data_IF_079701052773
#
_entry.id   IF_079701052773
#
_cell.length_a   1.000
_cell.length_b   1.000
_cell.length_c   1.000
_cell.angle_alpha   90.00
_cell.angle_beta   90.00
_cell.angle_gamma   90.00
#
_symmetry.space_group_name_H-M   'P 1'
#
loop_
_entity.id
_entity.type
_entity.pdbx_description
1 polymer ?
#
# COMPACT_ATOMS: atom_id res chain seq x y z
N UNK A 1 20.85 21.13 -19.31
CA UNK A 1 21.03 20.88 -17.80
C UNK A 1 20.32 21.68 -16.80
N UNK A 2 20.73 23.12 -17.43
CA UNK A 2 19.36 23.99 -16.93
C UNK A 2 17.83 23.86 -16.86
N UNK A 3 17.21 23.66 -17.87
CA UNK A 3 15.92 23.17 -17.95
C UNK A 3 15.48 22.12 -17.18
N UNK A 4 15.87 20.88 -17.24
CA UNK A 4 15.79 19.67 -16.44
C UNK A 4 15.94 20.07 -14.85
N UNK A 5 16.43 20.59 -14.29
CA UNK A 5 16.80 21.25 -13.14
C UNK A 5 15.20 22.24 -12.61
N UNK A 6 15.10 23.12 -13.37
CA UNK A 6 14.14 23.88 -13.20
C UNK A 6 12.96 22.77 -13.42
N UNK A 7 12.14 21.95 -14.67
CA UNK A 7 11.52 21.43 -14.50
C UNK A 7 11.08 20.35 -13.43
N UNK A 8 11.89 19.34 -12.82
CA UNK A 8 12.18 18.84 -10.80
C UNK A 8 11.64 19.85 -10.12
N UNK A 9 12.23 21.35 -10.10
CA UNK A 9 12.00 22.26 -9.35
C UNK A 9 10.70 22.54 -8.91
N UNK A 10 10.00 22.55 -10.07
CA UNK A 10 8.71 23.46 -10.40
C UNK A 10 7.50 21.38 -10.04
N UNK A 11 7.88 20.80 -10.40
CA UNK A 11 7.68 19.50 -10.17
C UNK A 11 7.49 19.29 -7.91
N UNK A 12 8.72 19.69 -7.88
CA UNK A 12 8.29 19.71 -6.70
C UNK A 12 7.46 20.67 -5.62
N UNK A 13 7.55 21.97 -6.19
CA UNK A 13 6.88 22.99 -5.90
C UNK A 13 5.26 22.46 -5.82
N UNK A 14 5.01 21.89 -6.82
CA UNK A 14 3.26 21.49 -7.55
C UNK A 14 3.63 20.17 -6.46
N UNK A 15 3.95 19.71 -5.80
CA UNK A 15 4.29 18.50 -4.74
C UNK A 15 4.00 19.15 -3.09
N UNK A 16 4.64 20.47 -3.19
CA UNK A 16 4.53 20.23 -1.52
C UNK A 16 3.13 21.63 -1.78
N UNK A 17 2.66 21.87 -2.75
CA UNK A 17 1.02 22.38 -2.37
C UNK A 17 0.29 21.40 -2.33
N UNK A 18 0.32 20.36 -2.69
CA UNK A 18 -0.61 19.24 -2.41
C UNK A 18 -0.34 18.74 -1.31
N UNK A 19 -1.13 19.31 -0.78
CA UNK A 19 -1.33 19.31 1.27
C UNK A 19 -1.54 17.94 1.79
N UNK A 20 -1.96 16.68 1.00
CA UNK A 20 -2.02 15.16 1.37
C UNK A 20 -1.43 14.33 0.07
N UNK A 21 -0.40 13.96 0.13
CA UNK A 21 0.10 12.88 -0.74
C UNK A 21 -0.64 11.47 0.14
N UNK A 22 -1.20 10.88 -0.85
CA UNK A 22 -2.37 9.92 -0.56
C UNK A 22 -1.67 8.37 -0.57
N UNK A 23 -1.57 7.81 0.72
CA UNK A 23 -0.69 6.66 0.90
C UNK A 23 -0.61 5.76 -0.36
N UNK A 24 -2.04 5.63 -1.23
CA UNK A 24 -1.81 5.24 -2.66
C UNK A 24 -0.62 6.04 -3.24
N UNK A 25 -1.17 6.90 -3.31
CA UNK A 25 -0.31 7.99 -4.72
C UNK A 25 1.68 7.37 -4.24
N UNK A 26 2.15 7.86 -2.84
CA UNK A 26 3.25 7.19 -2.52
C UNK A 26 3.66 5.71 -2.89
N UNK A 27 2.90 4.99 -2.91
CA UNK A 27 2.95 3.24 -3.22
C UNK A 27 3.07 3.26 -4.70
N UNK A 28 2.26 3.67 -5.48
CA UNK A 28 2.34 4.34 -7.13
C UNK A 28 3.61 4.41 -7.52
N UNK A 29 3.87 5.67 -7.19
CA UNK A 29 5.27 6.30 -7.46
C UNK A 29 6.27 5.90 -7.10
N UNK A 30 6.66 4.95 -5.76
CA UNK A 30 7.61 3.96 -5.46
C UNK A 30 7.96 3.15 -6.54
N UNK A 31 6.72 2.56 -7.09
CA UNK A 31 6.81 0.99 -7.84
C UNK A 31 6.86 1.67 -9.41
N UNK A 32 5.89 2.93 -9.86
CA UNK A 32 6.89 3.52 -10.78
C UNK A 32 8.41 3.57 -11.06
N UNK A 33 8.88 4.27 -10.28
CA UNK A 33 10.10 4.87 -10.00
C UNK A 33 11.44 3.72 -9.49
N UNK A 34 10.70 2.48 -8.94
CA UNK A 34 12.08 1.66 -8.65
C UNK A 34 12.76 1.29 -9.52
N UNK A 35 12.54 1.09 -10.44
CA UNK A 35 13.20 0.40 -11.68
C UNK A 35 14.66 0.89 -11.84
N UNK A 36 14.54 2.47 -11.69
CA UNK A 36 14.95 3.35 -12.33
C UNK A 36 16.02 4.11 -11.37
N UNK A 37 15.40 4.25 -10.21
CA UNK A 37 15.65 5.04 -8.94
C UNK A 37 16.05 4.52 -7.91
N UNK A 38 16.73 4.72 -6.57
CA UNK A 38 17.22 4.39 -5.21
C UNK A 38 15.63 4.44 -4.44
N UNK A 39 15.16 3.89 -3.92
CA UNK A 39 14.16 4.08 -3.43
C UNK A 39 14.31 5.33 -1.87
N UNK A 40 15.47 5.80 -1.83
CA UNK A 40 15.82 6.70 -0.88
C UNK A 40 15.69 8.21 -1.53
N UNK A 41 16.22 8.33 -2.60
CA UNK A 41 16.19 9.24 -3.70
C UNK A 41 14.76 9.93 -3.98
N UNK A 42 13.52 8.38 -4.31
CA UNK A 42 11.97 8.77 -4.51
C UNK A 42 11.58 9.25 -3.71
N UNK A 43 11.96 8.68 -2.00
CA UNK A 43 11.68 9.19 -0.54
C UNK A 43 11.59 10.53 -0.78
N UNK A 44 12.89 10.90 -0.38
CA UNK A 44 13.55 12.51 -0.55
C UNK A 44 12.83 13.00 -1.34
N UNK A 45 12.45 12.87 -2.71
CA UNK A 45 12.02 13.73 -4.14
C UNK A 45 10.46 13.96 -3.25
N UNK A 46 9.87 13.09 -2.89
CA UNK A 46 8.28 12.90 -2.26
C UNK A 46 8.49 13.56 -1.01
N UNK A 47 9.50 13.83 -0.38
CA UNK A 47 9.10 14.42 1.36
C UNK A 47 9.10 13.52 2.21
N UNK A 48 9.01 12.29 1.56
CA UNK A 48 8.39 11.43 3.16
C UNK A 48 9.96 10.58 3.29
N UNK A 49 9.92 10.89 5.18
CA UNK A 49 10.89 9.94 5.71
C UNK A 49 10.39 8.43 6.09
N UNK A 50 11.69 7.88 5.56
CA UNK A 50 11.76 6.25 5.26
C UNK A 50 11.17 5.56 6.69
N UNK A 51 11.08 6.15 8.08
CA UNK A 51 10.35 5.51 8.53
C UNK A 51 8.91 5.09 8.54
N UNK A 52 8.40 6.39 8.39
CA UNK A 52 6.77 6.34 7.57
C UNK A 52 6.52 5.46 6.61
N UNK A 53 7.50 5.70 5.18
CA UNK A 53 7.47 4.38 4.47
C UNK A 53 7.02 3.10 4.53
N UNK A 54 8.37 2.30 5.60
CA UNK A 54 8.24 1.20 6.32
C UNK A 54 7.00 0.92 6.81
N UNK A 55 6.23 1.81 7.87
CA UNK A 55 5.17 1.20 8.42
C UNK A 55 3.86 1.76 7.60
N UNK A 56 4.00 2.48 6.85
CA UNK A 56 3.19 2.32 5.79
C UNK A 56 2.77 1.00 4.77
N UNK A 57 4.37 0.23 4.56
CA UNK A 57 4.27 -0.93 3.73
C UNK A 57 3.81 -2.27 4.66
N UNK A 58 4.64 -2.10 5.87
CA UNK A 58 3.75 -3.21 7.22
C UNK A 58 2.22 -3.23 7.06
N UNK A 59 1.46 -1.56 7.61
CA UNK A 59 -0.09 -1.77 7.71
C UNK A 59 -0.38 -2.20 6.28
N UNK A 60 0.26 -1.95 5.35
CA UNK A 60 -0.61 -2.93 3.78
C UNK A 60 -0.54 -4.43 3.80
N UNK A 61 0.96 -5.10 4.35
CA UNK A 61 0.65 -6.38 4.20
C UNK A 61 0.09 -6.89 5.08
N UNK A 62 -0.65 -6.02 6.64
CA UNK A 62 -1.29 -6.65 7.47
C UNK A 62 -2.74 -6.78 6.91
N UNK A 63 -2.98 -6.04 6.29
CA UNK A 63 -4.53 -5.72 5.42
C UNK A 63 -4.97 -6.59 4.46
N UNK A 64 -3.57 -6.92 3.54
CA UNK A 64 -3.81 -8.03 2.57
C UNK A 64 -3.88 -8.88 3.73
N UNK A 65 -3.13 -9.66 4.70
CA UNK A 65 -3.36 -10.36 5.35
C UNK A 65 -4.96 -10.92 5.90
N UNK A 66 -4.92 -9.60 6.33
CA UNK A 66 -6.50 -10.18 7.30
C UNK A 66 -7.67 -10.40 5.99
N UNK A 67 -7.63 -9.14 5.22
CA UNK A 67 -8.57 -9.54 3.67
C UNK A 67 -8.29 -11.24 3.02
N UNK A 68 -7.44 -11.29 2.94
CA UNK A 68 -7.04 -12.89 2.52
C UNK A 68 -7.71 -14.07 3.61
N UNK A 69 -7.63 -13.71 4.98
CA UNK A 69 -7.72 -14.82 5.91
C UNK A 69 -9.79 -14.46 6.05
N UNK A 70 -10.19 -13.60 5.83
CA UNK A 70 -11.56 -13.16 5.69
C UNK A 70 -12.26 -13.77 4.26
N UNK A 71 -11.24 -13.53 3.56
CA UNK A 71 -12.06 -14.75 1.99
C UNK A 71 -12.21 -16.41 2.88
N UNK A 72 -10.87 -16.61 3.11
CA UNK A 72 -10.86 -17.85 3.59
C UNK A 72 -11.99 -18.10 4.59
N UNK A 73 -11.93 -17.69 5.21
CA UNK A 73 -13.41 -17.90 6.51
C UNK A 73 -14.98 -17.66 5.45
N UNK A 74 -14.80 -16.49 4.74
CA UNK A 74 -16.23 -17.15 4.03
C UNK A 74 -16.05 -17.85 2.86
N UNK A 75 -15.54 -18.70 2.53
CA UNK A 75 -14.81 -19.69 1.85
C UNK A 75 -15.23 -20.99 2.55
N UNK A 76 -15.04 -21.28 3.53
CA UNK A 76 -14.97 -21.81 4.25
C UNK A 76 -16.53 -22.40 5.16
N UNK A 77 -16.79 -21.60 5.27
CA UNK A 77 -18.45 -20.97 5.93
C UNK A 77 -19.25 -21.80 4.99
N UNK A 78 -19.23 -21.29 3.49
CA UNK A 78 -20.18 -21.69 2.80
C UNK A 78 -19.93 -22.99 2.33
N UNK A 79 -18.73 -23.67 2.05
CA UNK A 79 -18.44 -25.18 2.37
C UNK A 79 -19.19 -25.83 3.34
N UNK A 80 -18.85 -25.29 4.12
CA UNK A 80 -19.58 -26.22 5.44
C UNK A 80 -21.30 -25.85 5.70
N UNK A 81 -22.00 -24.92 5.24
CA UNK A 81 -23.23 -24.20 4.79
C UNK A 81 -23.50 -25.57 3.52
N UNK A 82 -22.89 -25.90 2.98
CA UNK A 82 -23.46 -26.72 1.66
C UNK A 82 -23.04 -28.29 1.71
N UNK A 83 -22.27 -28.61 2.71
CA UNK A 83 -21.84 -30.18 3.16
C UNK A 83 -22.32 -30.54 4.64
N UNK A 84 -23.14 -29.51 5.08
CA UNK A 84 -23.18 -29.71 6.30
C UNK A 84 -22.17 -30.26 7.59
N UNK A 85 -20.81 -29.75 7.10
CA UNK A 85 -19.31 -29.77 7.81
C UNK A 85 -20.05 -29.02 9.17
N UNK A 86 -19.39 -29.32 10.47
CA UNK A 86 -19.27 -28.30 11.55
C UNK A 86 -17.71 -27.95 11.59
N UNK A 87 -17.79 -26.25 11.47
CA UNK A 87 -16.44 -25.69 11.50
C UNK A 87 -16.04 -25.28 13.02
N UNK A 88 -15.74 -26.49 13.75
CA UNK A 88 -15.06 -26.12 15.00
C UNK A 88 -15.98 -26.46 16.17
N UNK A 89 -16.49 -25.72 17.40
CA UNK A 89 -16.66 -26.50 18.62
C UNK A 89 -18.22 -25.59 18.36
N UNK A 90 -18.62 -24.54 17.70
CA UNK A 90 -19.90 -23.86 18.03
C UNK A 90 -20.96 -24.92 16.53
N UNK A 91 -22.04 -24.94 16.94
CA UNK A 91 -23.12 -25.29 15.45
C UNK A 91 -23.65 -23.79 15.20
N UNK A 92 -23.53 -23.99 14.08
CA UNK A 92 -23.95 -23.06 12.62
C UNK A 92 -24.76 -23.12 13.12
N UNK A 93 -25.98 -22.85 13.84
CA UNK A 93 -27.79 -22.45 14.13
C UNK A 93 -28.42 -21.40 13.18
#
# INVERSE_FOLDING_TARGET
MQKLKQKIELLQKMMEKIKKIDKKMVFYLVNQFQQTLNLTTILQTIQINRSTYYWLKIQNKLKEKEKKYLLQQKRIKALCLNYQYFYGHRKIT
#
